data_IF_168691619175
#
_entry.id   IF_168691619175
#
_cell.length_a   1.000
_cell.length_b   1.000
_cell.length_c   1.000
_cell.angle_alpha   90.00
_cell.angle_beta   90.00
_cell.angle_gamma   90.00
#
_symmetry.space_group_name_H-M   'P 1'
#
loop_
_entity.id
_entity.type
_entity.pdbx_description
1 polymer ?
#
# COMPACT_ATOMS: atom_id res chain seq x y z
N UNK A 1 28.07 10.67 6.62
CA UNK A 1 27.43 9.87 5.79
C UNK A 1 27.42 10.24 4.53
N UNK A 2 28.45 9.93 3.74
CA UNK A 2 28.81 10.64 1.79
C UNK A 2 27.98 9.73 1.07
N UNK A 3 26.72 10.66 0.65
CA UNK A 3 26.41 10.08 -0.66
C UNK A 3 27.12 9.92 -1.70
N UNK A 4 27.37 8.58 -2.44
CA UNK A 4 28.40 8.60 -3.80
C UNK A 4 28.39 9.45 -5.00
N UNK A 5 29.93 10.39 -4.61
CA UNK A 5 30.00 11.26 -5.73
C UNK A 5 31.06 10.55 -6.25
N UNK A 6 30.53 10.43 -7.37
CA UNK A 6 31.43 9.37 -8.37
C UNK A 6 32.73 10.11 -8.58
N UNK A 7 33.91 9.52 -7.84
CA UNK A 7 35.46 9.28 -8.44
C UNK A 7 35.70 7.86 -7.26
N UNK A 8 35.69 6.96 -7.97
CA UNK A 8 36.09 5.43 -7.80
C UNK A 8 35.04 4.35 -8.33
N UNK A 9 35.35 3.75 -9.59
CA UNK A 9 34.53 2.59 -9.94
C UNK A 9 34.26 1.26 -8.87
N UNK A 10 33.44 1.00 -9.51
CA UNK A 10 32.61 -0.08 -8.53
C UNK A 10 30.66 0.49 -7.72
N UNK A 11 30.52 2.06 -8.18
CA UNK A 11 29.24 2.25 -7.87
C UNK A 11 27.77 1.54 -8.90
N UNK A 12 27.06 0.54 -7.64
CA UNK A 12 25.95 -0.12 -8.63
C UNK A 12 25.10 1.15 -9.23
N UNK A 13 25.05 1.15 -10.47
CA UNK A 13 23.88 2.13 -11.33
C UNK A 13 23.02 2.62 -10.91
N UNK A 14 22.03 1.51 -10.12
CA UNK A 14 20.78 2.09 -9.21
C UNK A 14 21.30 3.41 -7.95
N UNK A 15 22.41 3.10 -7.43
CA UNK A 15 22.60 4.06 -6.26
C UNK A 15 22.41 5.78 -6.67
N UNK A 16 23.11 5.63 -7.80
CA UNK A 16 23.23 7.08 -8.88
C UNK A 16 21.73 7.31 -9.22
N UNK A 17 20.77 6.18 -10.06
CA UNK A 17 19.58 7.10 -10.15
C UNK A 17 18.67 7.49 -8.92
N UNK A 18 18.75 6.60 -7.93
CA UNK A 18 18.15 7.04 -6.48
C UNK A 18 18.51 8.90 -5.99
N UNK A 19 19.93 8.72 -5.92
CA UNK A 19 20.18 10.12 -5.42
C UNK A 19 19.81 11.27 -6.55
N UNK A 20 20.01 11.18 -8.05
CA UNK A 20 19.19 11.77 -8.98
C UNK A 20 18.09 12.14 -8.38
N UNK A 21 16.89 10.93 -8.29
CA UNK A 21 15.91 11.26 -8.21
C UNK A 21 15.31 12.01 -6.62
N UNK A 22 16.11 11.70 -5.59
CA UNK A 22 16.11 12.44 -4.13
C UNK A 22 16.43 14.33 -4.55
N UNK A 23 17.64 14.31 -5.60
CA UNK A 23 17.91 15.69 -5.58
C UNK A 23 16.88 16.10 -6.13
N UNK A 24 16.28 15.72 -7.44
CA UNK A 24 15.01 16.66 -7.95
C UNK A 24 13.58 16.58 -6.83
N UNK A 25 13.52 15.50 -6.09
CA UNK A 25 12.70 15.97 -5.28
C UNK A 25 12.64 16.95 -4.28
N UNK A 26 13.96 17.37 -3.54
CA UNK A 26 14.51 17.82 -2.95
C UNK A 26 14.59 19.82 -3.20
N UNK A 27 15.03 19.56 -4.69
CA UNK A 27 15.47 20.57 -5.53
C UNK A 27 13.33 21.64 -5.36
N UNK A 28 12.37 20.77 -5.78
CA UNK A 28 10.96 21.11 -5.81
C UNK A 28 10.83 21.46 -4.33
N UNK A 29 10.99 20.31 -3.61
CA UNK A 29 10.85 20.87 -2.03
C UNK A 29 11.07 22.13 -1.52
N UNK A 30 12.06 22.33 -1.84
CA UNK A 30 12.92 23.58 -1.07
C UNK A 30 12.56 24.84 -1.99
N UNK A 31 12.21 24.61 -3.24
CA UNK A 31 11.47 25.80 -4.23
C UNK A 31 10.27 27.02 -3.46
N UNK A 32 9.22 25.97 -2.94
CA UNK A 32 8.30 26.14 -1.86
C UNK A 32 8.09 27.13 -0.90
N UNK A 33 9.53 27.37 -0.66
CA UNK A 33 9.71 28.12 0.70
C UNK A 33 8.45 28.01 1.79
N UNK A 34 9.01 26.51 2.34
CA UNK A 34 8.16 26.23 3.69
C UNK A 34 8.70 26.75 4.75
N UNK A 35 7.73 26.89 5.56
CA UNK A 35 8.25 27.09 6.79
C UNK A 35 8.51 25.80 8.03
N UNK A 36 8.77 26.42 8.88
CA UNK A 36 8.95 25.46 10.40
C UNK A 36 7.81 24.20 10.54
N UNK A 37 6.92 24.46 10.37
CA UNK A 37 5.48 23.72 10.49
C UNK A 37 4.50 23.61 9.07
N UNK A 38 5.14 23.82 8.07
CA UNK A 38 4.57 23.50 7.07
C UNK A 38 5.02 22.28 5.90
N UNK A 39 6.50 22.64 5.97
CA UNK A 39 7.60 20.83 5.41
C UNK A 39 7.25 20.58 6.28
N UNK A 40 7.43 19.51 7.89
CA UNK A 40 6.92 18.36 8.12
C UNK A 40 5.70 18.08 7.84
N UNK A 41 4.83 18.60 7.69
CA UNK A 41 3.24 18.37 7.36
C UNK A 41 3.52 18.17 5.93
N UNK A 42 3.92 18.67 4.54
CA UNK A 42 4.14 18.29 3.49
C UNK A 42 4.87 17.24 3.33
N UNK A 43 5.64 17.02 3.75
CA UNK A 43 6.51 15.48 4.13
C UNK A 43 5.34 14.40 4.65
N UNK A 44 4.84 14.64 5.80
CA UNK A 44 3.70 13.37 6.07
C UNK A 44 3.05 12.91 5.17
N UNK A 45 2.39 14.07 4.43
CA UNK A 45 1.15 14.13 3.46
C UNK A 45 1.74 12.99 2.01
N UNK A 46 2.88 13.84 1.09
CA UNK A 46 3.28 13.09 0.53
C UNK A 46 4.02 11.62 0.97
N UNK A 47 4.54 11.36 1.58
CA UNK A 47 5.10 10.06 2.17
C UNK A 47 3.59 9.09 2.05
N UNK A 48 2.72 9.69 2.89
CA UNK A 48 1.04 8.92 2.53
C UNK A 48 0.80 8.45 1.25
N UNK A 49 0.82 9.83 0.02
CA UNK A 49 0.62 9.81 -1.08
C UNK A 49 1.52 8.70 -2.30
N UNK A 50 2.61 9.36 -1.65
CA UNK A 50 3.72 8.62 -2.63
C UNK A 50 4.09 6.63 -2.00
N UNK A 51 2.87 6.27 -0.90
CA UNK A 51 3.02 5.03 -0.69
C UNK A 51 1.55 4.31 -0.79
N UNK A 52 0.63 4.72 -1.55
CA UNK A 52 -0.71 4.52 -2.10
C UNK A 52 -1.38 4.73 -0.52
N UNK A 53 -1.17 5.33 -0.10
CA UNK A 53 -1.98 5.59 1.91
C UNK A 53 -3.37 7.09 1.02
N UNK A 54 -4.35 6.51 0.95
CA UNK A 54 -5.21 7.72 0.46
C UNK A 54 -5.26 8.38 1.94
N UNK A 55 -5.39 10.35 1.44
CA UNK A 55 -5.57 10.98 2.31
C UNK A 55 -7.67 11.13 3.06
N UNK A 56 -7.99 10.57 1.75
CA UNK A 56 -9.53 10.66 2.59
C UNK A 56 -10.48 9.47 2.22
N UNK A 57 -11.69 9.46 1.88
CA UNK A 57 -12.53 8.27 1.65
C UNK A 57 -12.31 7.81 0.68
N UNK A 58 -11.89 6.34 -0.34
CA UNK A 58 -12.17 6.27 -1.69
C UNK A 58 -14.08 6.07 -1.49
N UNK A 59 -14.19 6.91 -3.17
CA UNK A 59 -14.98 6.90 -3.59
C UNK A 59 -16.07 5.92 -4.50
N UNK A 60 -15.08 5.36 -4.94
CA UNK A 60 -15.50 3.55 -5.97
C UNK A 60 -15.99 4.45 -7.30
N UNK A 61 -15.54 5.50 -7.36
CA UNK A 61 -15.79 6.57 -9.07
C UNK A 61 -14.84 5.63 -10.10
N UNK A 62 -15.41 5.57 -11.29
CA UNK A 62 -14.35 5.28 -12.18
C UNK A 62 -13.12 5.41 -12.29
N UNK A 63 -12.49 6.59 -11.77
CA UNK A 63 -11.72 7.26 -12.02
C UNK A 63 -10.73 7.05 -11.10
N UNK A 64 -10.68 6.64 -10.45
CA UNK A 64 -10.16 6.09 -9.38
C UNK A 64 -9.47 4.56 -9.26
N UNK A 65 -9.72 3.80 -10.46
CA UNK A 65 -9.47 2.31 -10.76
C UNK A 65 -8.34 2.40 -11.98
N UNK A 66 -7.60 1.71 -11.78
CA UNK A 66 -6.27 1.51 -13.39
C UNK A 66 -7.04 -0.17 -13.89
N UNK A 67 -7.15 -0.26 -15.28
CA UNK A 67 -7.13 -1.89 -15.81
C UNK A 67 -5.96 -2.41 -15.20
N UNK A 68 -5.91 -3.72 -14.65
CA UNK A 68 -4.53 -4.51 -14.35
C UNK A 68 -5.02 -6.11 -14.76
N UNK A 69 -5.96 -6.11 -15.89
CA UNK A 69 -6.27 -7.45 -16.60
C UNK A 69 -5.29 -8.18 -17.23
N UNK A 70 -4.28 -7.67 -17.92
CA UNK A 70 -2.88 -7.99 -18.31
C UNK A 70 -2.30 -8.57 -17.66
N UNK A 71 -2.12 -8.30 -16.68
CA UNK A 71 -1.29 -8.97 -15.34
C UNK A 71 -2.19 -10.15 -15.04
N UNK A 72 -3.07 -10.12 -14.71
CA UNK A 72 -4.51 -11.01 -14.24
C UNK A 72 -4.65 -12.03 -14.69
N UNK A 73 -4.69 -12.10 -15.91
CA UNK A 73 -5.50 -13.12 -17.12
C UNK A 73 -6.75 -12.82 -17.13
N UNK A 74 -7.68 -12.11 -16.02
CA UNK A 74 -9.17 -11.95 -15.75
C UNK A 74 -9.32 -10.48 -15.50
N UNK A 75 -10.54 -10.01 -15.94
CA UNK A 75 -10.93 -8.58 -15.64
C UNK A 75 -10.92 -8.41 -14.35
N UNK A 76 -9.49 -7.00 -13.79
CA UNK A 76 -9.57 -6.68 -12.55
C UNK A 76 -9.01 -5.32 -13.08
N UNK A 77 -9.45 -4.53 -11.69
CA UNK A 77 -9.05 -3.27 -11.40
C UNK A 77 -8.64 -2.85 -9.97
N UNK A 78 -7.38 -2.31 -10.14
CA UNK A 78 -7.08 -1.70 -8.84
C UNK A 78 -6.80 -0.39 -8.97
N UNK A 79 -7.11 -0.11 -7.28
CA UNK A 79 -7.83 1.61 -6.80
C UNK A 79 -6.21 2.10 -6.84
N UNK A 80 -5.90 3.37 -8.31
CA UNK A 80 -4.71 4.32 -7.92
C UNK A 80 -4.76 4.89 -7.03
N UNK A 81 -5.52 5.74 -5.62
CA UNK A 81 -5.11 5.80 -4.41
C UNK A 81 -4.37 4.63 -3.40
N UNK A 82 -5.09 3.19 -3.54
CA UNK A 82 -4.83 2.53 -2.88
C UNK A 82 -4.60 1.12 -3.20
N UNK A 83 -3.12 0.81 -3.51
CA UNK A 83 -2.78 -0.51 -4.27
C UNK A 83 -3.07 -1.68 -3.46
N UNK A 84 -4.24 -1.93 -2.55
CA UNK A 84 -4.25 -3.07 -1.79
C UNK A 84 -5.85 -3.19 -2.33
N UNK A 85 -6.20 -2.24 -2.65
CA UNK A 85 -7.94 -2.48 -2.61
C UNK A 85 -8.02 -2.69 -4.27
N UNK A 86 -9.30 -3.57 -4.39
CA UNK A 86 -9.55 -4.14 -5.91
C UNK A 86 -10.72 -4.38 -6.24
N UNK A 87 -11.08 -4.17 -7.64
CA UNK A 87 -12.72 -4.44 -8.37
C UNK A 87 -12.57 -5.47 -9.18
N UNK A 88 -13.67 -6.47 -9.10
CA UNK A 88 -13.75 -7.51 -9.86
C UNK A 88 -14.54 -6.94 -11.11
N UNK A 89 -14.78 -7.97 -12.11
CA UNK A 89 -15.78 -7.96 -13.05
C UNK A 89 -17.22 -7.51 -12.73
N UNK A 90 -17.39 -8.08 -11.99
CA UNK A 90 -18.60 -7.57 -11.70
C UNK A 90 -19.24 -6.43 -10.85
N UNK A 91 -18.03 -5.70 -10.43
CA UNK A 91 -18.02 -4.76 -9.76
C UNK A 91 -17.97 -4.84 -8.32
N UNK A 92 -18.27 -6.12 -7.59
CA UNK A 92 -17.53 -6.07 -6.53
C UNK A 92 -15.91 -5.97 -5.92
N UNK A 93 -15.90 -4.73 -5.29
CA UNK A 93 -14.85 -3.94 -4.65
C UNK A 93 -14.49 -4.58 -2.70
N UNK A 94 -13.02 -5.21 -2.83
CA UNK A 94 -12.26 -6.22 -2.01
C UNK A 94 -10.86 -5.07 -1.79
N UNK A 95 -10.72 -5.14 0.00
CA UNK A 95 -9.34 -4.56 0.27
C UNK A 95 -8.50 -6.16 0.82
N UNK A 96 -7.37 -6.54 0.04
CA UNK A 96 -6.90 -7.44 0.59
C UNK A 96 -5.67 -7.64 1.47
N UNK A 97 -5.79 -6.12 1.76
CA UNK A 97 -5.01 -6.13 3.10
C UNK A 97 -6.19 -5.87 4.47
N UNK A 98 -7.21 -6.08 4.19
CA UNK A 98 -8.69 -5.48 5.40
C UNK A 98 -8.67 -6.65 6.59
N UNK A 99 -7.66 -7.52 7.10
CA UNK A 99 -6.98 -8.15 7.92
C UNK A 99 -5.75 -8.47 7.96
N UNK A 100 -4.68 -8.13 9.19
CA UNK A 100 -3.59 -8.55 9.06
C UNK A 100 -3.51 -9.73 10.09
N UNK A 101 -2.39 -10.18 9.64
CA UNK A 101 -2.70 -11.54 10.48
C UNK A 101 -0.93 -11.06 11.28
N UNK A 102 -0.92 -10.93 12.87
CA UNK A 102 0.16 -11.37 13.63
C UNK A 102 0.64 -12.01 14.23
N UNK A 103 1.50 -12.77 14.43
CA UNK A 103 1.94 -14.08 14.62
C UNK A 103 2.74 -13.79 16.18
N UNK A 104 3.28 -14.41 17.40
CA UNK A 104 3.36 -14.42 18.44
C UNK A 104 5.25 -13.52 18.46
N UNK A 105 5.33 -14.01 17.48
CA UNK A 105 7.04 -13.17 17.20
C UNK A 105 7.10 -11.82 16.98
N UNK A 106 5.99 -11.45 16.50
CA UNK A 106 5.74 -10.22 15.85
C UNK A 106 5.59 -9.87 14.31
N UNK A 107 5.63 -11.01 13.59
CA UNK A 107 5.82 -10.92 12.46
C UNK A 107 4.40 -10.58 12.33
N UNK A 108 3.91 -9.54 10.64
CA UNK A 108 2.81 -9.58 10.35
C UNK A 108 2.79 -10.14 8.72
N UNK A 109 1.41 -10.65 8.45
CA UNK A 109 1.58 -11.64 7.01
C UNK A 109 -0.19 -10.80 6.52
N UNK A 110 -0.35 -10.91 5.56
CA UNK A 110 -1.84 -11.22 4.38
C UNK A 110 -1.20 -12.11 3.85
N UNK A 111 -2.94 -12.43 3.12
CA UNK A 111 -2.98 -13.86 2.53
C UNK A 111 -4.20 -13.73 2.13
N UNK A 112 -5.07 -14.85 1.45
CA UNK A 112 -6.50 -14.58 0.89
C UNK A 112 -7.49 -14.62 1.26
N UNK A 113 -6.91 -15.13 3.08
CA UNK A 113 -8.15 -15.28 4.06
C UNK A 113 -8.52 -13.20 4.51
N UNK A 114 -7.25 -12.51 4.39
CA UNK A 114 -7.09 -11.46 4.40
C UNK A 114 -8.04 -10.15 4.04
N UNK A 115 -8.77 -10.73 2.69
CA UNK A 115 -9.57 -10.21 1.77
C UNK A 115 -10.73 -9.83 2.79
N UNK A 116 -11.51 -8.66 2.68
CA UNK A 116 -12.54 -8.36 3.31
C UNK A 116 -13.41 -6.73 2.03
N UNK A 117 -14.64 -7.68 1.75
CA UNK A 117 -15.31 -7.21 0.75
C UNK A 117 -15.37 -5.21 1.16
N UNK A 118 -15.52 -4.47 0.46
CA UNK A 118 -15.88 -3.01 1.11
C UNK A 118 -17.08 -2.45 -0.08
N UNK A 119 -17.45 -1.79 1.04
CA UNK A 119 -18.62 -0.79 0.20
C UNK A 119 -18.50 0.75 0.14
N UNK A 120 -18.51 1.66 -0.73
CA UNK A 120 -18.36 2.66 -0.84
C UNK A 120 -19.28 4.20 0.34
N UNK A 121 -18.76 5.46 0.78
CA UNK A 121 -16.80 5.70 0.63
C UNK A 121 -16.18 4.48 1.54
N UNK A 122 -15.38 4.28 1.36
CA UNK A 122 -14.28 3.47 1.99
C UNK A 122 -13.39 3.63 2.57
N UNK A 123 -12.83 3.92 4.27
CA UNK A 123 -11.62 4.56 4.47
C UNK A 123 -10.91 3.21 4.87
N UNK A 124 -9.82 2.79 4.23
CA UNK A 124 -8.94 1.57 4.49
C UNK A 124 -8.61 1.31 6.17
N UNK A 125 -8.50 0.57 6.72
CA UNK A 125 -8.49 0.53 7.81
C UNK A 125 -7.57 -0.98 8.45
N UNK A 126 -6.43 -0.73 8.46
CA UNK A 126 -5.07 -1.90 9.28
C UNK A 126 -6.07 -2.95 10.28
N UNK A 127 -6.84 -4.07 10.57
CA UNK A 127 -7.24 -4.38 11.24
C UNK A 127 -6.42 -5.75 11.77
N UNK A 128 -5.49 -5.69 13.06
CA UNK A 128 -5.00 -6.66 13.48
C UNK A 128 -5.90 -7.79 13.66
N UNK A 129 -5.68 -9.16 13.62
CA UNK A 129 -6.36 -10.58 14.06
C UNK A 129 -4.67 -11.02 14.30
N UNK A 130 -5.04 -11.90 16.20
CA UNK A 130 -3.91 -12.47 16.51
C UNK A 130 -4.67 -14.22 16.13
N UNK A 131 -3.13 -14.87 16.40
CA UNK A 131 -3.64 -16.31 15.84
C UNK A 131 -4.51 -17.30 16.93
N UNK A 132 -5.56 -16.95 17.89
CA UNK A 132 -6.34 -17.65 18.51
C UNK A 132 -7.49 -18.17 17.70
N UNK A 133 -8.42 -17.37 16.61
CA UNK A 133 -9.04 -17.30 16.56
C UNK A 133 -9.49 -18.15 15.19
N UNK A 134 -8.14 -18.20 14.16
CA UNK A 134 -8.04 -19.07 12.95
C UNK A 134 -8.48 -20.40 12.89
N UNK A 135 -7.43 -21.59 14.63
CA UNK A 135 -7.40 -22.92 14.56
C UNK A 135 -8.40 -23.50 14.68
N UNK A 136 -9.47 -22.84 15.67
CA UNK A 136 -10.69 -23.75 15.72
C UNK A 136 -12.05 -23.57 15.13
N UNK A 137 -11.57 -23.05 14.08
CA UNK A 137 -12.90 -23.25 12.82
C UNK A 137 -13.03 -24.42 11.76
N UNK A 138 -11.63 -24.71 11.36
CA UNK A 138 -10.89 -25.67 10.63
C UNK A 138 -10.70 -27.30 10.76
N UNK A 139 -10.71 -27.38 12.52
CA UNK A 139 -10.72 -28.63 12.94
C UNK A 139 -11.98 -29.30 13.74
N UNK A 140 -12.99 -28.30 13.55
CA UNK A 140 -14.58 -28.66 14.09
C UNK A 140 -15.29 -29.78 13.00
N UNK A 141 -15.43 -28.99 11.78
CA UNK A 141 -16.02 -29.18 10.61
C UNK A 141 -15.38 -30.67 10.11
N UNK A 142 -14.11 -31.24 10.33
CA UNK A 142 -13.31 -32.35 9.87
C UNK A 142 -13.83 -33.56 11.03
N UNK A 143 -14.67 -33.24 12.06
CA UNK A 143 -15.31 -34.44 13.03
C UNK A 143 -16.63 -34.92 12.98
N UNK A 144 -17.20 -34.02 11.75
CA UNK A 144 -18.57 -34.32 11.81
C UNK A 144 -19.30 -34.77 10.50
N UNK A 145 -18.13 -35.30 9.54
CA UNK A 145 -18.53 -35.81 8.19
C UNK A 145 -17.39 -37.60 8.71
#
# INVERSE_FOLDING_TARGET
MGWPTKEGEDEDDSQVWIYQHLKKLLEAFSDEGHSGSSAPYTISLFRRLALFEPLGPLTGEDHEWNDISEYGGDTKWQNNRCSHVFKDADGAAYDSNGRVFLEPNGAAFTNSESRVSVTFPYTPIRKVVKPGWFKRLAHWWKRII
#
